data_IF_831503239426
#
_entry.id   IF_831503239426
#
_cell.length_a   1.000
_cell.length_b   1.000
_cell.length_c   1.000
_cell.angle_alpha   90.00
_cell.angle_beta   90.00
_cell.angle_gamma   90.00
#
_symmetry.space_group_name_H-M   'P 1'
#
loop_
_entity.id
_entity.type
_entity.pdbx_description
1 polymer ?
#
# COMPACT_ATOMS: atom_id res chain seq x y z
N UNK A 1 -0.03 10.99 14.03
CA UNK A 1 -0.28 10.32 12.57
C UNK A 1 1.16 11.77 11.71
N UNK A 2 1.96 11.45 11.31
CA UNK A 2 2.64 12.16 10.63
C UNK A 2 2.54 12.00 9.37
N UNK A 3 0.60 12.60 8.45
CA UNK A 3 0.61 11.93 7.28
C UNK A 3 0.51 13.33 6.20
N UNK A 4 1.26 13.49 5.38
CA UNK A 4 1.11 14.68 4.42
C UNK A 4 -0.45 15.16 3.72
N UNK A 5 -0.89 15.65 4.60
CA UNK A 5 -2.28 16.39 3.76
C UNK A 5 -2.54 16.70 2.40
N UNK A 6 -1.77 17.82 2.21
CA UNK A 6 -1.25 18.46 1.14
C UNK A 6 -0.24 18.11 0.56
N UNK A 7 -0.34 17.70 -1.18
CA UNK A 7 1.11 17.27 -1.68
C UNK A 7 2.16 18.24 -1.89
N UNK A 8 1.16 19.78 -2.36
CA UNK A 8 1.76 20.92 -2.89
C UNK A 8 2.34 21.27 -1.23
N UNK A 9 2.55 21.18 -0.35
CA UNK A 9 3.10 21.46 0.99
C UNK A 9 4.79 21.04 1.10
N UNK A 10 4.67 20.01 0.29
CA UNK A 10 6.10 19.67 0.08
C UNK A 10 7.24 20.30 -0.65
N UNK A 11 6.73 21.22 -1.77
CA UNK A 11 7.15 21.75 -2.42
C UNK A 11 7.60 23.11 -1.42
N UNK A 12 6.58 23.69 -1.50
CA UNK A 12 7.04 24.58 -0.15
C UNK A 12 7.80 24.74 0.71
N UNK A 13 8.08 23.61 2.08
CA UNK A 13 9.03 22.67 2.43
C UNK A 13 10.29 23.07 1.67
N UNK A 14 10.83 22.33 0.40
CA UNK A 14 11.99 22.34 -0.22
C UNK A 14 12.60 23.98 -0.81
N UNK A 15 11.14 24.79 -1.00
CA UNK A 15 12.25 25.85 -1.14
C UNK A 15 11.96 26.83 0.18
N UNK A 16 11.02 26.96 1.28
CA UNK A 16 11.44 27.71 2.24
C UNK A 16 12.93 26.76 2.88
N UNK A 17 12.75 25.91 3.17
CA UNK A 17 14.06 25.49 3.62
C UNK A 17 15.60 25.78 2.98
N UNK A 18 15.71 26.13 1.61
CA UNK A 18 16.71 26.97 1.06
C UNK A 18 16.75 27.90 1.94
N UNK A 19 16.17 29.03 2.62
CA UNK A 19 16.33 29.98 3.03
C UNK A 19 17.02 29.55 4.85
N UNK A 20 16.85 28.59 4.96
CA UNK A 20 16.93 28.25 6.65
C UNK A 20 18.56 28.07 7.18
N UNK A 21 19.00 27.97 8.48
CA UNK A 21 20.14 27.44 8.98
C UNK A 21 20.33 26.14 8.71
N UNK A 22 21.63 25.64 8.31
CA UNK A 22 21.96 24.35 8.31
C UNK A 22 21.61 23.21 8.78
N UNK A 23 21.72 23.53 10.20
CA UNK A 23 21.04 23.10 11.10
C UNK A 23 19.46 23.07 11.61
N UNK A 24 18.87 23.98 11.32
CA UNK A 24 17.36 23.56 10.94
C UNK A 24 16.85 23.09 9.68
N UNK A 25 17.90 23.45 8.25
CA UNK A 25 17.73 22.09 7.62
C UNK A 25 18.04 20.56 7.58
N UNK A 26 18.92 20.46 8.60
CA UNK A 26 19.21 19.01 8.79
C UNK A 26 17.92 18.27 9.68
N UNK A 27 17.49 18.73 10.97
CA UNK A 27 16.52 18.52 11.48
C UNK A 27 15.18 18.02 10.60
N UNK A 28 14.97 19.04 9.74
CA UNK A 28 13.64 19.01 8.97
C UNK A 28 13.82 17.93 7.69
N UNK A 29 14.94 17.90 7.10
CA UNK A 29 14.84 16.39 6.22
C UNK A 29 15.27 15.40 7.31
N UNK A 30 16.01 14.84 8.11
CA UNK A 30 16.00 13.98 9.01
C UNK A 30 14.38 13.38 9.40
N UNK A 31 14.02 14.50 9.81
CA UNK A 31 12.54 14.22 10.48
C UNK A 31 11.86 13.40 9.43
N UNK A 32 11.57 14.33 8.18
CA UNK A 32 11.10 14.24 6.81
C UNK A 32 11.44 12.96 5.87
N UNK A 33 12.65 12.33 6.36
CA UNK A 33 13.06 10.99 5.52
C UNK A 33 12.41 10.00 6.58
N UNK A 34 12.69 10.18 8.17
CA UNK A 34 11.84 9.08 8.99
C UNK A 34 10.53 9.02 8.63
N UNK A 35 10.12 10.28 8.51
CA UNK A 35 8.17 10.00 8.00
C UNK A 35 7.96 9.20 6.72
N UNK A 36 9.19 9.68 5.91
CA UNK A 36 8.96 8.60 4.73
C UNK A 36 9.02 7.19 4.78
N UNK A 37 9.65 6.96 5.39
CA UNK A 37 10.43 5.30 5.59
C UNK A 37 9.42 4.68 6.05
N UNK A 38 8.09 5.79 7.23
CA UNK A 38 7.05 4.56 8.07
C UNK A 38 5.85 4.78 6.96
N UNK A 39 5.75 5.47 5.66
CA UNK A 39 4.59 5.96 5.46
C UNK A 39 4.41 5.78 3.94
N UNK A 40 3.91 4.45 3.50
CA UNK A 40 3.90 4.75 1.46
C UNK A 40 2.96 5.40 1.36
N UNK A 41 2.16 5.69 1.76
CA UNK A 41 1.10 7.20 1.56
C UNK A 41 1.83 8.31 1.40
N UNK A 42 2.80 8.50 2.64
CA UNK A 42 3.91 10.21 2.14
C UNK A 42 4.73 9.67 1.07
N UNK A 43 5.12 8.89 0.97
CA UNK A 43 5.87 7.97 -0.49
C UNK A 43 5.16 8.40 -1.68
N UNK A 44 4.21 7.83 -1.48
CA UNK A 44 3.49 8.02 -3.22
C UNK A 44 3.13 9.86 -3.15
N UNK A 45 3.05 10.43 -2.30
CA UNK A 45 2.26 11.93 -1.90
C UNK A 45 3.77 12.47 -2.74
N UNK A 46 4.94 12.08 -2.28
CA UNK A 46 6.18 12.87 -2.86
C UNK A 46 6.47 12.39 -3.83
N UNK A 47 6.36 10.99 -4.79
CA UNK A 47 6.48 10.80 -5.97
C UNK A 47 5.03 11.52 -7.39
N UNK A 48 4.27 11.86 -6.41
CA UNK A 48 3.03 12.73 -7.24
C UNK A 48 3.49 14.33 -7.53
N UNK A 49 4.38 14.99 -6.31
CA UNK A 49 5.10 16.35 -6.43
C UNK A 49 6.29 15.80 -7.21
N UNK A 50 6.84 15.05 -7.98
CA UNK A 50 8.63 14.56 -8.23
C UNK A 50 9.53 14.81 -6.99
N UNK A 51 9.42 15.09 -5.77
CA UNK A 51 10.51 15.17 -5.56
C UNK A 51 12.00 15.00 -5.39
N UNK A 52 11.77 13.81 -6.25
CA UNK A 52 13.27 13.25 -6.07
C UNK A 52 13.79 14.16 -7.53
N UNK A 53 12.97 14.26 -8.43
CA UNK A 53 13.43 15.23 -9.38
C UNK A 53 13.69 16.75 -8.71
N UNK A 54 13.30 16.85 -7.71
CA UNK A 54 13.01 18.93 -7.08
C UNK A 54 14.47 18.67 -6.55
N UNK A 55 14.41 17.52 -5.74
CA UNK A 55 16.08 16.75 -5.11
C UNK A 55 17.10 17.22 -5.75
N UNK A 56 17.36 16.74 -7.13
CA UNK A 56 18.10 16.00 -7.59
C UNK A 56 18.71 17.71 -8.51
N UNK A 57 17.92 18.66 -8.37
CA UNK A 57 17.87 20.03 -9.76
C UNK A 57 18.70 20.73 -8.35
N UNK A 58 18.57 20.46 -7.12
CA UNK A 58 18.91 21.28 -5.75
C UNK A 58 20.56 21.10 -5.78
N UNK A 59 20.80 19.91 -5.53
CA UNK A 59 21.94 19.38 -5.26
C UNK A 59 23.32 19.57 -5.24
N UNK A 60 23.36 20.31 -6.79
CA UNK A 60 24.61 21.10 -6.88
C UNK A 60 24.85 21.97 -5.97
N UNK A 61 24.05 22.93 -5.25
CA UNK A 61 24.19 24.02 -4.34
C UNK A 61 24.16 23.47 -3.03
N UNK A 62 23.78 22.45 -2.46
CA UNK A 62 23.61 22.36 -1.27
C UNK A 62 24.54 21.18 -0.50
N UNK A 63 26.11 21.25 -0.56
CA UNK A 63 26.66 20.59 -0.12
C UNK A 63 26.77 19.82 1.56
N UNK A 64 26.38 20.79 2.41
CA UNK A 64 26.57 20.36 3.74
C UNK A 64 25.03 19.15 3.95
N UNK A 65 24.35 19.63 3.29
CA UNK A 65 23.10 18.34 3.39
C UNK A 65 23.25 16.94 2.46
N UNK A 66 24.11 16.86 1.90
CA UNK A 66 24.22 16.12 0.73
C UNK A 66 24.04 14.77 1.61
N UNK A 67 24.53 14.28 2.47
CA UNK A 67 24.75 12.53 3.25
C UNK A 67 22.77 12.53 3.83
N UNK A 68 22.36 13.55 3.79
CA UNK A 68 20.84 13.79 4.53
C UNK A 68 19.71 13.42 3.00
N UNK A 69 20.25 14.29 1.83
CA UNK A 69 19.39 14.24 0.64
C UNK A 69 19.77 13.13 0.29
N UNK A 70 21.07 12.37 0.26
CA UNK A 70 21.15 11.06 -0.71
C UNK A 70 20.30 10.00 0.21
N UNK A 71 20.16 10.10 1.55
CA UNK A 71 19.52 8.91 2.25
C UNK A 71 18.13 9.14 1.94
N UNK A 72 17.53 10.30 2.42
CA UNK A 72 15.80 10.58 1.10
C UNK A 72 16.07 9.82 0.03
N UNK A 73 16.81 10.31 -1.08
CA UNK A 73 16.53 9.65 -2.42
C UNK A 73 16.97 8.04 -2.59
N UNK A 74 17.32 7.32 -1.47
CA UNK A 74 17.73 6.30 -1.37
C UNK A 74 15.90 5.93 -1.03
N UNK A 75 15.43 6.26 0.14
CA UNK A 75 14.57 5.76 0.50
C UNK A 75 13.23 5.84 -0.75
N UNK A 76 12.81 7.25 -1.74
CA UNK A 76 12.20 7.45 -2.21
C UNK A 76 12.48 6.39 -3.70
N UNK A 77 13.70 6.36 -4.03
CA UNK A 77 13.98 5.71 -5.20
C UNK A 77 14.10 3.90 -5.07
N UNK A 78 14.02 3.48 -4.14
CA UNK A 78 13.52 2.41 -3.46
C UNK A 78 11.88 2.23 -3.51
N UNK A 79 11.44 3.27 -3.46
CA UNK A 79 9.70 2.94 -3.60
C UNK A 79 9.33 3.39 -4.69
N UNK A 80 9.79 4.23 -6.11
CA UNK A 80 9.80 4.46 -7.13
C UNK A 80 10.58 5.66 -7.61
N UNK A 81 10.35 4.89 -9.21
CA UNK A 81 11.38 6.19 -10.17
C UNK A 81 11.29 6.05 -11.38
N UNK A 82 10.42 7.62 -11.92
CA UNK A 82 10.76 7.64 -13.34
C UNK A 82 11.87 7.35 -14.13
N UNK A 83 11.69 6.87 -15.39
CA UNK A 83 12.70 7.06 -16.23
C UNK A 83 13.24 8.33 -16.46
N UNK A 84 12.64 9.76 -16.06
CA UNK A 84 12.64 11.04 -16.09
C UNK A 84 14.03 11.58 -14.88
N UNK A 85 13.38 11.05 -13.97
CA UNK A 85 14.53 11.07 -12.55
C UNK A 85 15.27 10.21 -12.80
N UNK A 86 15.24 9.06 -13.37
CA UNK A 86 16.28 7.71 -13.34
C UNK A 86 17.82 8.82 -14.24
N UNK A 87 17.07 9.01 -15.45
CA UNK A 87 18.61 9.76 -16.50
C UNK A 87 18.83 11.25 -15.88
N UNK A 88 17.91 12.00 -14.78
CA UNK A 88 18.92 13.17 -14.28
C UNK A 88 19.36 12.13 -13.46
N UNK A 89 19.41 11.36 -12.45
CA UNK A 89 20.26 10.81 -11.36
C UNK A 89 21.65 10.10 -11.86
N UNK A 90 21.33 9.41 -13.49
CA UNK A 90 22.72 8.93 -14.42
C UNK A 90 23.42 10.47 -14.64
N UNK A 91 22.65 11.59 -15.30
CA UNK A 91 23.58 12.83 -15.71
C UNK A 91 24.64 13.67 -14.26
N UNK A 92 23.90 13.16 -13.34
CA UNK A 92 24.85 13.29 -12.21
C UNK A 92 26.49 12.62 -12.02
N UNK A 93 25.61 11.54 -12.29
CA UNK A 93 27.31 10.16 -12.35
C UNK A 93 28.27 10.58 -13.27
N UNK A 94 27.39 11.56 -14.30
CA UNK A 94 28.61 12.01 -15.76
C UNK A 94 30.01 12.19 -15.36
N UNK A 95 31.28 12.00 -15.10
CA UNK A 95 32.39 12.47 -14.89
C UNK A 95 32.40 13.58 -16.55
N UNK A 96 33.56 14.61 -16.43
CA UNK A 96 34.13 15.26 -17.30
C UNK A 96 35.23 15.38 -17.13
N UNK A 97 36.16 14.76 -18.56
CA UNK A 97 37.68 14.54 -18.54
C UNK A 97 38.18 13.54 -17.36
N UNK A 98 37.40 12.65 -17.75
CA UNK A 98 37.80 11.58 -16.71
C UNK A 98 37.70 11.28 -15.14
N UNK A 99 36.67 12.60 -14.75
CA UNK A 99 36.89 12.99 -13.24
C UNK A 99 35.65 12.55 -12.80
N UNK A 100 35.17 12.27 -12.09
CA UNK A 100 34.30 12.02 -11.12
C UNK A 100 33.77 13.18 -10.51
N UNK A 101 32.18 13.71 -10.71
CA UNK A 101 31.67 14.54 -9.73
C UNK A 101 31.70 14.57 -8.60
N UNK A 102 31.99 15.66 -8.07
CA UNK A 102 32.41 15.47 -5.82
C UNK A 102 31.24 14.27 -5.20
N UNK A 103 30.12 14.39 -5.33
CA UNK A 103 29.36 14.03 -4.38
C UNK A 103 28.72 12.23 -5.68
N UNK A 104 29.67 12.55 -6.36
CA UNK A 104 28.58 10.44 -7.62
C UNK A 104 29.01 9.41 -6.85
N UNK A 105 29.99 9.34 -5.73
CA UNK A 105 30.16 8.14 -4.88
C UNK A 105 29.10 7.98 -4.20
N UNK A 106 28.42 8.92 -3.52
CA UNK A 106 27.73 8.91 -2.59
C UNK A 106 25.95 8.88 -3.42
N UNK A 107 25.89 9.58 -4.47
CA UNK A 107 24.79 9.33 -5.31
C UNK A 107 24.75 8.01 -5.89
N UNK A 108 25.94 6.89 -6.51
CA UNK A 108 25.82 5.53 -6.37
C UNK A 108 25.07 4.47 -5.41
N UNK A 109 25.52 5.12 -4.08
CA UNK A 109 24.44 4.45 -2.88
C UNK A 109 23.19 4.57 -2.98
N UNK A 110 22.65 5.65 -3.82
CA UNK A 110 21.29 5.74 -3.99
C UNK A 110 20.52 4.25 -5.09
N UNK A 111 21.42 3.99 -6.21
CA UNK A 111 21.66 3.38 -7.02
C UNK A 111 21.61 1.84 -6.15
N UNK A 112 22.28 1.49 -5.39
CA UNK A 112 22.42 0.49 -4.34
C UNK A 112 20.91 0.06 -3.42
N UNK A 113 20.32 1.20 -3.42
CA UNK A 113 19.27 1.44 -2.46
C UNK A 113 17.96 0.58 -2.82
N UNK A 114 17.82 1.30 -4.50
CA UNK A 114 16.93 1.35 -5.46
C UNK A 114 16.22 -0.42 -5.76
N UNK A 115 17.42 -1.13 -5.61
CA UNK A 115 16.76 -2.68 -5.96
C UNK A 115 16.30 -3.35 -4.32
N UNK A 116 16.52 -2.44 -3.32
CA UNK A 116 16.03 -3.24 -1.74
C UNK A 116 14.68 -2.55 -1.76
N UNK A 117 13.57 -3.00 -2.76
CA UNK A 117 12.36 -2.81 -2.66
C UNK A 117 11.62 -3.47 -1.42
N UNK A 118 10.79 -3.08 -0.94
CA UNK A 118 9.95 -4.11 -0.20
C UNK A 118 8.88 -4.13 -0.36
N UNK A 119 8.11 -5.54 -0.84
CA UNK A 119 6.93 -5.57 -1.22
C UNK A 119 6.42 -6.08 -2.61
N UNK A 120 5.24 -5.84 -2.95
CA UNK A 120 5.41 -6.33 -4.36
C UNK A 120 5.76 -5.17 -5.12
N UNK A 121 6.10 -5.52 -6.33
CA UNK A 121 6.25 -4.58 -7.34
C UNK A 121 4.89 -3.28 -8.28
N UNK A 122 4.04 -4.15 -8.05
CA UNK A 122 2.65 -3.43 -7.97
C UNK A 122 1.36 -3.93 -7.28
N UNK A 123 0.61 -2.71 -7.29
CA UNK A 123 -0.57 -3.18 -6.37
C UNK A 123 -1.43 -1.73 -6.32
N UNK A 124 -2.68 -2.06 -5.93
CA UNK A 124 -3.44 -0.89 -6.05
C UNK A 124 -3.61 -0.17 -4.70
N UNK A 125 -3.80 1.11 -4.57
CA UNK A 125 -3.61 1.97 -3.17
C UNK A 125 -4.92 2.49 -3.13
N UNK A 126 -5.65 1.90 -2.21
CA UNK A 126 -7.01 2.86 -1.64
C UNK A 126 -7.06 3.69 -0.30
N UNK A 127 -6.76 4.77 -0.94
CA UNK A 127 -6.78 5.85 0.15
C UNK A 127 -7.62 6.35 1.30
N UNK A 128 -9.24 5.40 1.12
CA UNK A 128 -9.88 5.29 1.76
C UNK A 128 -11.06 6.94 1.78
N UNK A 129 -10.78 7.53 0.55
CA UNK A 129 -11.40 8.48 -0.04
C UNK A 129 -13.06 7.97 -0.39
N UNK A 130 -14.08 8.43 -1.08
CA UNK A 130 -15.28 8.32 -1.92
C UNK A 130 -14.84 7.79 -3.09
N UNK A 131 -15.58 6.45 -3.73
CA UNK A 131 -15.29 5.92 -5.10
C UNK A 131 -13.91 5.60 -4.86
N UNK A 132 -12.78 4.98 -3.89
CA UNK A 132 -11.72 4.14 -4.15
C UNK A 132 -11.90 2.95 -4.13
N UNK A 133 -12.23 2.45 -5.38
CA UNK A 133 -12.78 1.16 -5.32
C UNK A 133 -12.33 0.31 -7.32
N UNK A 134 -12.22 -0.56 -6.88
CA UNK A 134 -12.10 -1.60 -8.56
C UNK A 134 -13.71 -2.06 -8.27
N UNK A 135 -14.29 -1.72 -9.39
CA UNK A 135 -15.40 -2.03 -10.36
C UNK A 135 -14.94 -3.75 -10.82
N UNK A 136 -15.46 -4.31 -10.91
CA UNK A 136 -15.43 -5.50 -11.97
C UNK A 136 -16.65 -5.46 -12.87
N UNK A 137 -16.64 -5.93 -14.07
CA UNK A 137 -17.61 -6.04 -14.66
C UNK A 137 -18.68 -7.32 -13.92
N UNK A 138 -20.06 -7.44 -13.83
CA UNK A 138 -21.01 -8.22 -13.57
C UNK A 138 -20.88 -9.20 -14.02
N UNK A 139 -20.00 -10.50 -13.23
CA UNK A 139 -20.19 -11.99 -14.00
C UNK A 139 -21.61 -12.47 -13.84
N UNK A 140 -22.19 -13.58 -15.12
CA UNK A 140 -23.42 -13.60 -15.23
C UNK A 140 -23.70 -14.88 -14.52
N UNK A 141 -22.78 -14.86 -14.09
CA UNK A 141 -23.07 -16.79 -13.10
C UNK A 141 -22.27 -16.74 -11.69
N UNK A 142 -22.31 -16.44 -10.70
CA UNK A 142 -21.40 -17.03 -9.70
C UNK A 142 -21.55 -18.22 -9.15
N UNK A 143 -20.00 -18.74 -9.03
CA UNK A 143 -20.08 -20.83 -8.80
C UNK A 143 -21.40 -20.68 -7.38
N UNK A 144 -22.40 -20.92 -7.34
CA UNK A 144 -22.82 -21.55 -5.97
C UNK A 144 -22.82 -23.28 -5.88
N UNK A 145 -22.77 -23.96 -6.47
CA UNK A 145 -22.88 -25.63 -6.81
C UNK A 145 -21.11 -25.70 -7.13
N UNK A 146 -19.78 -25.43 -7.04
CA UNK A 146 -18.83 -25.88 -7.64
C UNK A 146 -17.63 -25.26 -6.19
N UNK A 147 -18.31 -24.53 -5.42
CA UNK A 147 -17.10 -23.87 -4.53
C UNK A 147 -16.41 -22.97 -5.30
N UNK A 148 -15.15 -22.51 -4.48
CA UNK A 148 -14.59 -20.95 -5.14
C UNK A 148 -13.27 -20.69 -4.55
N UNK A 149 -12.28 -20.25 -4.66
CA UNK A 149 -11.68 -19.53 -3.99
C UNK A 149 -11.21 -17.96 -4.45
N UNK A 150 -11.08 -17.63 -3.67
CA UNK A 150 -10.27 -15.95 -3.82
C UNK A 150 -8.72 -16.17 -3.27
N UNK A 151 -8.09 -15.34 -4.16
CA UNK A 151 -6.22 -15.49 -3.65
C UNK A 151 -5.86 -13.61 -4.02
N UNK A 152 -5.52 -13.33 -2.51
CA UNK A 152 -5.33 -11.90 -3.02
C UNK A 152 -3.96 -11.83 -2.15
N UNK A 153 -3.06 -10.58 -2.21
CA UNK A 153 -2.75 -10.25 -1.61
C UNK A 153 -2.76 -8.84 -0.58
N UNK A 154 -2.97 -8.42 0.59
CA UNK A 154 -3.36 -7.17 0.82
C UNK A 154 -2.70 -6.84 2.16
N UNK A 155 -2.40 -5.41 2.74
CA UNK A 155 -1.62 -5.12 3.69
C UNK A 155 -2.43 -3.65 3.81
N UNK A 156 -2.75 -3.53 5.33
CA UNK A 156 -3.65 -2.64 6.08
C UNK A 156 -2.58 -1.53 6.58
N UNK A 157 -2.70 -0.40 5.95
CA UNK A 157 -1.99 0.79 6.63
C UNK A 157 -3.45 1.82 7.09
N UNK A 158 -3.53 1.51 8.54
CA UNK A 158 -4.41 2.12 9.19
C UNK A 158 -4.00 3.62 9.74
N UNK A 159 -4.91 4.60 9.62
CA UNK A 159 -4.63 5.77 9.88
C UNK A 159 -5.17 5.39 11.62
N UNK A 160 -4.04 6.41 12.66
CA UNK A 160 -4.67 6.29 13.84
C UNK A 160 -5.67 7.71 14.44
N UNK A 161 -7.14 7.05 13.38
CA UNK A 161 -8.07 8.28 13.74
C UNK A 161 -9.38 7.09 14.34
N UNK A 162 -9.65 8.13 15.09
CA UNK A 162 -10.90 7.75 16.03
C UNK A 162 -12.38 6.77 15.11
N UNK A 163 -12.08 6.87 13.77
CA UNK A 163 -12.95 6.56 12.82
C UNK A 163 -12.91 5.18 12.16
N UNK A 164 -12.28 4.52 13.21
CA UNK A 164 -11.73 3.00 12.39
C UNK A 164 -12.70 2.58 12.09
N UNK A 165 -13.96 2.84 12.29
CA UNK A 165 -15.42 1.47 12.08
C UNK A 165 -15.84 2.20 10.74
N UNK A 166 -15.42 3.41 10.20
CA UNK A 166 -16.31 3.81 8.84
C UNK A 166 -15.37 4.07 7.66
N UNK A 167 -13.70 3.30 7.79
CA UNK A 167 -13.23 3.14 6.59
C UNK A 167 -12.86 2.07 6.34
N UNK A 168 -13.43 0.73 6.57
CA UNK A 168 -13.15 -0.58 6.49
C UNK A 168 -13.04 -0.71 5.18
N UNK A 169 -11.82 -1.48 4.63
CA UNK A 169 -11.23 -1.76 3.54
C UNK A 169 -12.42 -3.56 3.09
N UNK A 170 -13.11 -3.22 2.32
CA UNK A 170 -13.84 -4.31 1.80
C UNK A 170 -13.68 -5.02 0.31
N UNK A 171 -13.94 -6.72 0.43
CA UNK A 171 -14.27 -7.29 -0.72
C UNK A 171 -16.07 -7.67 -0.98
N UNK A 172 -16.39 -7.35 -2.02
CA UNK A 172 -17.48 -7.71 -2.03
C UNK A 172 -17.85 -8.50 -3.76
N UNK A 173 -18.38 -9.45 -3.68
CA UNK A 173 -19.07 -10.56 -4.57
C UNK A 173 -20.24 -10.35 -4.36
N UNK A 174 -21.05 -8.92 -4.62
CA UNK A 174 -22.56 -9.47 -4.28
C UNK A 174 -23.68 -9.26 -5.44
N UNK A 175 -24.97 -9.80 -5.32
CA UNK A 175 -25.93 -9.13 -6.27
C UNK A 175 -26.07 -7.75 -5.84
N UNK A 176 -27.19 -7.19 -6.94
CA UNK A 176 -28.02 -5.86 -6.66
C UNK A 176 -28.79 -6.16 -5.28
N UNK A 177 -29.51 -6.99 -5.05
CA UNK A 177 -29.80 -7.57 -4.16
C UNK A 177 -29.33 -7.90 -2.01
N UNK A 178 -27.94 -7.27 -2.57
CA UNK A 178 -26.96 -7.61 -1.62
C UNK A 178 -26.89 -8.79 -0.83
N UNK A 179 -27.08 -10.05 -1.96
CA UNK A 179 -26.99 -11.52 -1.78
C UNK A 179 -25.45 -11.98 -1.99
N UNK A 180 -24.67 -12.97 -1.22
CA UNK A 180 -23.44 -13.09 -1.46
C UNK A 180 -22.36 -13.13 -0.15
N UNK A 181 -20.85 -13.08 -1.31
CA UNK A 181 -20.18 -12.97 -0.28
C UNK A 181 -19.10 -11.21 -0.02
N UNK A 182 -19.15 -11.58 1.19
CA UNK A 182 -17.92 -10.12 1.33
C UNK A 182 -16.90 -10.72 2.28
N UNK A 183 -15.77 -9.80 2.39
CA UNK A 183 -15.00 -9.91 3.54
C UNK A 183 -14.27 -8.30 3.95
N UNK A 184 -14.08 -7.76 4.96
CA UNK A 184 -13.82 -6.73 5.59
C UNK A 184 -13.23 -6.79 7.28
N UNK A 185 -12.72 -5.81 7.17
CA UNK A 185 -11.96 -6.07 8.37
C UNK A 185 -12.61 -5.15 9.40
N UNK A 186 -12.50 -5.56 10.91
CA UNK A 186 -12.81 -5.14 12.07
C UNK A 186 -11.59 -5.10 12.88
N UNK A 187 -10.86 -3.85 13.32
CA UNK A 187 -9.63 -3.79 13.54
C UNK A 187 -8.49 -4.98 12.92
N UNK A 188 -7.65 -5.50 13.29
CA UNK A 188 -7.23 -6.68 12.85
C UNK A 188 -7.32 -8.08 12.41
N UNK A 189 -8.93 -8.25 12.74
CA UNK A 189 -9.54 -9.16 12.23
C UNK A 189 -10.10 -9.10 11.17
N UNK A 190 -9.67 -10.27 10.34
CA UNK A 190 -10.66 -10.24 8.71
C UNK A 190 -12.05 -11.21 9.58
N UNK A 191 -13.08 -10.58 8.46
CA UNK A 191 -14.48 -10.81 8.75
C UNK A 191 -15.17 -11.54 7.55
N UNK A 192 -15.27 -12.95 7.00
CA UNK A 192 -16.02 -13.47 6.19
C UNK A 192 -17.08 -13.66 6.43
N UNK A 193 -18.32 -12.73 5.65
CA UNK A 193 -19.52 -13.01 5.64
C UNK A 193 -20.07 -13.86 4.53
N UNK A 194 -21.27 -13.94 4.74
CA UNK A 194 -21.88 -15.17 3.37
C UNK A 194 -23.71 -14.43 4.08
N UNK A 195 -24.16 -14.21 2.79
CA UNK A 195 -25.38 -13.58 2.95
C UNK A 195 -26.54 -14.29 1.68
N UNK A 196 -27.53 -14.81 2.31
CA UNK A 196 -28.64 -15.47 1.76
C UNK A 196 -29.95 -14.75 1.11
N UNK A 197 -29.95 -13.77 2.64
CA UNK A 197 -31.00 -12.71 2.01
C UNK A 197 -30.52 -11.01 2.95
N UNK A 198 -31.42 -10.27 2.92
CA UNK A 198 -31.04 -8.99 3.53
C UNK A 198 -31.19 -9.08 4.81
N UNK A 199 -30.13 -9.02 5.26
CA UNK A 199 -29.62 -9.36 6.71
C UNK A 199 -29.78 -10.61 7.69
N UNK A 200 -30.28 -11.68 6.57
CA UNK A 200 -29.40 -13.04 7.25
C UNK A 200 -28.71 -14.01 6.45
N UNK A 201 -27.36 -14.02 7.41
CA UNK A 201 -26.04 -15.14 6.80
C UNK A 201 -24.95 -15.80 7.73
N UNK A 202 -24.19 -16.18 7.17
CA UNK A 202 -23.26 -16.33 8.10
C UNK A 202 -21.87 -15.20 7.89
N UNK A 203 -21.75 -15.29 9.42
CA UNK A 203 -19.85 -14.55 9.56
C UNK A 203 -18.95 -15.46 10.13
N UNK A 204 -18.07 -15.31 9.46
CA UNK A 204 -16.55 -16.01 10.30
C UNK A 204 -15.52 -14.88 10.86
N UNK A 205 -15.28 -14.83 11.77
CA UNK A 205 -13.98 -14.62 12.13
C UNK A 205 -12.94 -15.37 11.95
N UNK A 206 -11.57 -14.77 11.13
CA UNK A 206 -10.82 -15.05 10.53
C UNK A 206 -9.68 -15.37 12.17
N UNK A 207 -9.48 -16.29 12.45
CA UNK A 207 -8.56 -16.60 13.84
C UNK A 207 -7.16 -16.13 13.54
N UNK A 208 -7.01 -14.75 13.03
CA UNK A 208 -5.56 -14.67 12.94
C UNK A 208 -5.55 -12.61 13.24
N UNK A 209 -4.66 -12.58 13.76
CA UNK A 209 -4.01 -11.13 13.84
C UNK A 209 -3.48 -10.67 12.91
N UNK A 210 -3.96 -9.71 12.13
CA UNK A 210 -3.23 -8.89 11.26
C UNK A 210 -2.56 -8.01 11.66
N UNK A 211 -1.26 -7.97 11.67
CA UNK A 211 -0.32 -6.86 12.15
C UNK A 211 -0.73 -5.58 10.80
N UNK A 212 -1.05 -4.46 10.79
CA UNK A 212 -0.93 -3.71 10.22
C UNK A 212 0.61 -3.26 9.26
N UNK A 213 0.54 -2.73 8.41
CA UNK A 213 1.54 -2.05 7.73
C UNK A 213 2.82 -3.05 6.68
N UNK A 214 2.03 -4.47 7.40
CA UNK A 214 2.72 -5.54 6.62
C UNK A 214 1.92 -6.75 5.61
N UNK A 215 2.39 -7.06 4.80
CA UNK A 215 1.68 -7.80 3.54
C UNK A 215 1.41 -9.06 3.93
N UNK A 216 0.37 -9.88 3.83
CA UNK A 216 0.40 -11.46 3.76
C UNK A 216 -0.66 -11.59 2.38
N UNK A 217 -0.48 -12.87 2.37
CA UNK A 217 -1.02 -13.65 1.16
C UNK A 217 -2.37 -13.87 1.62
N UNK A 218 -3.49 -13.54 1.46
CA UNK A 218 -4.86 -14.44 1.79
C UNK A 218 -5.23 -15.19 0.72
N UNK A 219 -5.60 -16.77 1.18
CA UNK A 219 -6.97 -17.25 0.54
C UNK A 219 -8.34 -17.43 1.12
N UNK A 220 -9.43 -17.46 0.71
CA UNK A 220 -10.31 -17.68 1.09
C UNK A 220 -10.82 -18.73 0.09
N UNK A 221 -11.17 -20.13 0.22
CA UNK A 221 -11.63 -21.38 -0.34
C UNK A 221 -13.26 -21.40 0.25
N UNK A 222 -14.02 -21.41 -0.22
CA UNK A 222 -15.59 -21.82 -0.59
C UNK A 222 -15.50 -23.33 -1.25
N UNK A 223 -15.86 -23.99 0.04
CA UNK A 223 -16.17 -25.61 -0.18
C UNK A 223 -17.65 -26.18 0.15
N UNK A 224 -18.15 -26.14 -1.13
CA UNK A 224 -19.54 -26.52 -1.70
C UNK A 224 -19.63 -28.06 -1.29
N UNK A 225 -20.82 -28.44 -0.59
CA UNK A 225 -21.27 -29.56 -0.13
C UNK A 225 -22.26 -29.60 -0.55
N UNK A 226 -23.15 -30.47 -0.98
CA UNK A 226 -24.00 -30.96 -1.52
C UNK A 226 -25.12 -31.70 -0.40
N UNK A 227 -24.80 -32.42 0.61
CA UNK A 227 -25.07 -33.93 1.26
C UNK A 227 -24.86 -33.49 2.89
N UNK A 228 -24.05 -32.04 2.63
CA UNK A 228 -23.47 -31.56 4.16
C UNK A 228 -23.46 -30.04 4.06
N UNK A 229 -23.22 -29.42 5.38
CA UNK A 229 -22.69 -28.32 5.25
C UNK A 229 -21.81 -27.63 4.57
N UNK A 230 -21.92 -26.98 3.70
CA UNK A 230 -20.65 -26.04 2.84
C UNK A 230 -19.87 -25.80 4.51
N UNK A 231 -18.53 -25.07 3.27
CA UNK A 231 -17.20 -24.75 4.31
C UNK A 231 -16.52 -23.60 3.87
N UNK A 232 -16.28 -22.73 4.77
CA UNK A 232 -15.40 -21.64 4.84
C UNK A 232 -13.85 -21.94 5.11
N UNK A 233 -12.84 -21.90 4.18
CA UNK A 233 -11.38 -22.35 5.03
C UNK A 233 -10.55 -20.96 4.50
N UNK A 234 -10.09 -20.57 5.67
CA UNK A 234 -8.91 -19.44 5.29
C UNK A 234 -7.54 -19.77 5.89
N UNK A 235 -7.01 -19.23 4.53
CA UNK A 235 -5.42 -19.61 4.85
C UNK A 235 -4.40 -17.85 4.66
N UNK A 236 -4.32 -18.24 5.40
CA UNK A 236 -2.72 -17.07 5.67
C UNK A 236 -1.34 -17.02 5.30
N UNK A 237 -0.49 -16.55 4.01
CA UNK A 237 0.69 -17.60 3.58
C UNK A 237 1.02 -18.71 3.42
N UNK A 238 -0.56 -19.44 2.93
CA UNK A 238 -0.44 -20.71 2.51
C UNK A 238 -0.84 -21.54 4.20
N UNK A 239 -0.82 -21.15 4.83
CA UNK A 239 -0.86 -21.91 6.22
C UNK A 239 -2.61 -21.28 6.42
N UNK A 240 -3.54 -22.94 6.97
CA UNK A 240 -4.92 -23.16 7.47
C UNK A 240 -4.57 -22.29 8.63
N UNK A 241 -5.54 -21.37 9.04
CA UNK A 241 -5.41 -20.33 10.33
C UNK A 241 -6.81 -20.59 10.79
N UNK A 242 -8.10 -20.73 9.96
CA UNK A 242 -9.05 -20.79 10.38
C UNK A 242 -10.38 -21.38 9.23
N UNK A 243 -11.31 -21.61 9.83
CA UNK A 243 -12.11 -22.98 9.00
C UNK A 243 -13.71 -22.21 9.57
N UNK A 244 -15.30 -22.46 9.00
CA UNK A 244 -16.38 -22.53 9.68
C UNK A 244 -17.14 -23.50 8.94
N UNK A 245 -18.37 -24.46 9.45
CA UNK A 245 -19.24 -24.73 9.14
C UNK A 245 -20.16 -23.38 8.20
N UNK A 246 -20.72 -23.65 7.30
CA UNK A 246 -21.74 -22.74 6.58
C UNK A 246 -23.02 -23.63 6.63
N UNK A 247 -24.25 -24.25 7.55
CA UNK A 247 -25.40 -24.81 7.29
C UNK A 247 -25.80 -24.01 6.08
N UNK A 248 -25.80 -23.36 5.34
CA UNK A 248 -26.61 -22.70 4.43
C UNK A 248 -25.92 -22.53 3.13
N UNK A 249 -26.22 -22.83 2.13
CA UNK A 249 -26.00 -22.43 0.72
C UNK A 249 -26.67 -20.81 0.12
N UNK A 250 -25.95 -19.99 -0.30
CA UNK A 250 -26.06 -18.79 -1.17
C UNK A 250 -26.44 -19.35 -2.72
N UNK A 251 -27.91 -19.13 -2.60
CA UNK A 251 -28.06 -19.32 -4.07
C UNK A 251 -28.12 -17.36 -4.54
N UNK A 252 -27.69 -16.77 -5.95
CA UNK A 252 -27.42 -15.94 -6.09
C UNK A 252 -28.22 -16.08 -7.81
N UNK A 253 -28.70 -16.87 -7.87
CA UNK A 253 -29.57 -17.23 -9.29
C UNK A 253 -30.80 -16.02 -8.70
N UNK A 254 -31.28 -14.95 -9.96
CA UNK A 254 -32.41 -14.49 -9.46
C UNK A 254 -33.08 -15.49 -10.36
#
# INVERSE_FOLDING_TARGET
NFIIQEAESIGCMVELLSHCEVTCQAEIWSMFTAILRKSVRNLQTSTEVGLIQQVLLKMSTVDDMIALLVDMLGVLASYSITVKELKLLFSMLKGDNGIWPRHAIKLLSVLNQMPQRHGPDTFFNFPGRSAAAIALPPIAKWPYQNGFTINTWFRQDPLNNINVDKDKPYLYFRTSKGIGYSAHFVGNCLIVTSLKSKGKGFQHCVKYDFQPRKWYMISIVHIYNRWRNSEIRCYVNGQLVSYGDMAWHVNTND
#
